data_IF_365301284361
#
_entry.id   IF_365301284361
#
_cell.length_a   1.000
_cell.length_b   1.000
_cell.length_c   1.000
_cell.angle_alpha   90.00
_cell.angle_beta   90.00
_cell.angle_gamma   90.00
#
_symmetry.space_group_name_H-M   'P 1'
#
loop_
_entity.id
_entity.type
_entity.pdbx_description
1 polymer ?
#
# COMPACT_ATOMS: atom_id res chain seq x y z
N UNK A 1 -4.97 -5.31 -34.47
CA UNK A 1 -4.40 -6.09 -33.53
C UNK A 1 -3.25 -5.12 -32.92
N UNK A 2 -3.51 -4.67 -31.76
CA UNK A 2 -2.31 -3.96 -31.06
C UNK A 2 -1.18 -5.24 -30.89
N UNK A 3 -0.21 -5.45 -31.13
CA UNK A 3 0.79 -6.49 -30.52
C UNK A 3 1.37 -5.52 -29.23
N UNK A 4 0.96 -6.60 -28.09
CA UNK A 4 1.51 -5.87 -26.72
C UNK A 4 2.76 -6.46 -26.63
N UNK A 5 3.52 -5.17 -26.26
CA UNK A 5 5.01 -5.05 -26.29
C UNK A 5 5.45 -6.23 -24.72
N UNK A 6 6.57 -6.80 -24.73
CA UNK A 6 6.86 -7.08 -23.70
C UNK A 6 7.33 -6.14 -22.12
N UNK A 7 7.99 -4.97 -22.28
CA UNK A 7 7.40 -3.93 -21.48
C UNK A 7 6.49 -3.57 -21.07
N UNK A 8 5.36 -3.44 -21.40
CA UNK A 8 4.15 -3.28 -21.37
C UNK A 8 3.20 -4.56 -20.46
N UNK A 9 3.63 -5.35 -20.57
CA UNK A 9 3.44 -6.82 -19.67
C UNK A 9 4.28 -6.71 -18.44
N UNK A 10 5.26 -6.52 -18.51
CA UNK A 10 6.15 -6.79 -17.59
C UNK A 10 5.84 -5.30 -16.78
N UNK A 11 5.06 -4.03 -16.78
CA UNK A 11 5.03 -2.91 -16.43
C UNK A 11 3.28 -3.25 -15.67
N UNK A 12 2.95 -4.08 -16.55
CA UNK A 12 1.71 -4.72 -15.59
C UNK A 12 1.70 -4.95 -14.55
N UNK A 13 2.56 -6.31 -14.30
CA UNK A 13 3.24 -7.34 -13.58
C UNK A 13 3.39 -6.10 -12.15
N UNK A 14 4.23 -5.31 -12.25
CA UNK A 14 5.49 -4.56 -11.37
C UNK A 14 3.98 -3.70 -10.72
N UNK A 15 2.98 -2.89 -11.66
CA UNK A 15 1.94 -2.41 -10.68
C UNK A 15 1.06 -3.14 -10.11
N UNK A 16 0.80 -4.48 -10.35
CA UNK A 16 -0.35 -5.22 -9.66
C UNK A 16 0.43 -5.36 -8.33
N UNK A 17 2.05 -5.84 -8.34
CA UNK A 17 3.10 -6.44 -7.25
C UNK A 17 2.87 -5.02 -5.97
N UNK A 18 2.86 -3.87 -6.68
CA UNK A 18 2.71 -2.60 -6.01
C UNK A 18 1.84 -2.51 -5.09
N UNK A 19 0.20 -2.31 -5.90
CA UNK A 19 -1.12 -2.15 -5.49
C UNK A 19 -1.51 -3.57 -3.90
N UNK A 20 -0.29 -4.34 -4.58
CA UNK A 20 -0.49 -5.53 -3.16
C UNK A 20 0.27 -5.42 -2.40
N UNK A 21 1.74 -4.78 -2.87
CA UNK A 21 2.30 -4.44 -1.46
C UNK A 21 1.64 -3.07 -0.71
N UNK A 22 1.12 -2.15 -1.19
CA UNK A 22 0.51 -1.26 -0.52
C UNK A 22 -0.85 -1.23 0.07
N UNK A 23 -1.82 -2.84 0.01
CA UNK A 23 -2.47 -3.54 0.45
C UNK A 23 -2.13 -3.97 1.84
N UNK A 24 -0.93 -4.59 1.30
CA UNK A 24 -0.09 -5.21 2.59
C UNK A 24 -0.03 -4.60 3.83
N UNK A 25 0.98 -3.39 2.91
CA UNK A 25 1.27 -2.30 4.19
C UNK A 25 -0.24 -1.64 5.11
N UNK A 26 -1.02 -1.72 4.53
CA UNK A 26 -2.51 -0.58 4.89
C UNK A 26 -3.04 -2.16 6.09
N UNK A 27 -2.28 -3.57 6.01
CA UNK A 27 -3.09 -4.62 6.41
C UNK A 27 -2.39 -4.61 7.95
N UNK A 28 -1.05 -4.50 7.62
CA UNK A 28 0.13 -4.69 8.52
C UNK A 28 -0.58 -3.00 9.60
N UNK A 29 -0.50 -2.09 8.74
CA UNK A 29 -0.79 -0.77 10.04
C UNK A 29 -2.39 -1.04 11.11
N UNK A 30 -3.31 -1.74 10.15
CA UNK A 30 -4.45 -2.17 10.88
C UNK A 30 -4.58 -3.55 12.08
N UNK A 31 -3.03 -4.22 11.54
CA UNK A 31 -2.81 -5.53 12.70
C UNK A 31 -2.00 -4.44 13.96
N UNK A 32 -1.23 -3.48 13.62
CA UNK A 32 -0.70 -2.89 14.43
C UNK A 32 -1.24 -1.87 15.50
N UNK A 33 -2.56 -1.44 14.86
CA UNK A 33 -3.30 -0.52 15.64
C UNK A 33 -4.52 -1.75 16.77
N UNK A 34 -4.76 -2.22 15.84
CA UNK A 34 -5.28 -3.78 17.08
C UNK A 34 -4.06 -4.40 18.05
N UNK A 35 -3.30 -4.41 18.16
CA UNK A 35 -2.20 -4.60 18.51
C UNK A 35 -2.19 -3.94 19.97
N UNK A 36 -2.08 -2.47 19.33
CA UNK A 36 -2.10 -1.31 20.29
C UNK A 36 -3.10 -1.21 21.44
N UNK A 37 -3.99 -1.14 20.70
CA UNK A 37 -5.05 -1.02 21.11
C UNK A 37 -5.38 -2.13 22.81
N UNK A 38 -5.50 -3.61 22.68
CA UNK A 38 -5.18 -4.04 23.53
C UNK A 38 -4.05 -3.86 24.55
N UNK A 39 -3.22 -3.49 24.15
CA UNK A 39 -2.51 -2.86 24.93
C UNK A 39 -2.87 -2.14 26.17
N UNK A 40 -3.42 -0.98 25.10
CA UNK A 40 -4.20 -0.06 26.04
C UNK A 40 -5.37 -0.83 26.56
N UNK A 41 -6.23 -1.48 26.70
CA UNK A 41 -7.43 -1.91 27.35
C UNK A 41 -6.80 -2.61 28.42
N UNK A 42 -5.66 -3.32 28.36
CA UNK A 42 -4.56 -3.80 29.72
C UNK A 42 -4.16 -3.13 30.48
N UNK A 43 -4.02 -1.83 30.11
CA UNK A 43 -3.38 -0.47 30.95
C UNK A 43 -4.59 -0.19 31.62
N UNK A 44 -5.84 0.29 31.22
CA UNK A 44 -6.93 0.51 31.70
C UNK A 44 -7.25 -0.26 32.61
N UNK A 45 -8.06 -1.56 32.39
CA UNK A 45 -9.05 -2.46 33.04
C UNK A 45 -8.02 -3.79 33.93
N UNK A 46 -7.11 -3.74 33.89
CA UNK A 46 -6.20 -4.32 34.90
C UNK A 46 -5.44 -3.05 35.90
N UNK A 47 -5.37 -4.14 37.78
CA UNK A 47 -4.64 -3.33 38.64
C UNK A 47 -2.83 -3.07 38.05
N UNK A 48 -2.41 -3.36 37.07
CA UNK A 48 -0.84 -3.59 36.75
C UNK A 48 -0.73 -1.65 36.53
N UNK A 49 0.49 -1.30 37.16
CA UNK A 49 0.81 -0.21 37.54
C UNK A 49 0.95 0.86 36.14
N UNK A 50 -0.10 1.98 35.61
CA UNK A 50 0.46 2.61 34.28
C UNK A 50 1.74 3.01 33.48
N UNK A 51 3.25 3.25 34.27
CA UNK A 51 4.32 3.01 33.93
C UNK A 51 5.07 1.71 33.14
N UNK A 52 3.97 0.24 33.96
CA UNK A 52 4.63 -1.14 33.02
C UNK A 52 3.81 -1.47 31.76
N UNK A 53 4.56 -1.36 31.01
CA UNK A 53 4.65 -1.71 29.68
C UNK A 53 4.79 -0.49 28.93
N UNK A 54 5.00 0.96 29.35
CA UNK A 54 5.20 1.78 28.46
C UNK A 54 6.07 1.51 27.67
N UNK A 55 7.06 1.25 27.64
CA UNK A 55 8.09 0.76 26.90
C UNK A 55 7.70 -0.02 25.93
N UNK A 56 6.85 -0.90 25.80
CA UNK A 56 6.49 -2.00 24.85
C UNK A 56 5.78 -1.04 24.17
N UNK A 57 4.56 -0.06 24.59
CA UNK A 57 3.66 0.73 23.81
C UNK A 57 4.85 1.52 22.71
N UNK A 58 5.69 2.17 23.48
CA UNK A 58 6.58 3.08 22.38
C UNK A 58 7.31 2.49 21.64
N UNK A 59 7.32 1.22 21.70
CA UNK A 59 8.55 0.20 21.08
C UNK A 59 7.28 -0.38 19.49
N UNK A 60 6.29 -0.66 20.22
CA UNK A 60 5.20 -0.79 19.06
C UNK A 60 4.65 0.03 18.14
N UNK A 61 4.56 1.67 18.65
CA UNK A 61 4.26 2.48 18.05
C UNK A 61 5.76 3.17 16.90
N UNK A 62 6.65 2.82 17.84
CA UNK A 62 8.01 3.18 16.87
C UNK A 62 8.31 2.27 15.27
N UNK A 63 7.79 1.36 15.54
CA UNK A 63 7.40 -0.17 14.68
C UNK A 63 6.49 0.20 13.55
N UNK A 64 4.99 0.83 13.99
CA UNK A 64 4.22 1.15 13.07
C UNK A 64 4.60 2.55 12.41
N UNK A 65 5.52 3.73 12.63
CA UNK A 65 6.00 4.77 12.52
C UNK A 65 6.82 4.10 11.00
N UNK A 66 7.71 2.81 10.97
CA UNK A 66 8.35 2.46 9.92
C UNK A 66 7.75 1.71 8.85
N UNK A 67 6.28 1.34 8.88
CA UNK A 67 5.64 0.95 7.99
C UNK A 67 4.94 2.21 7.78
N UNK A 68 4.61 3.28 8.15
CA UNK A 68 3.78 3.96 7.37
C UNK A 68 5.48 5.06 6.49
N UNK A 69 6.14 5.13 6.68
CA UNK A 69 7.38 5.82 6.10
C UNK A 69 7.89 4.44 4.94
N UNK A 70 8.14 3.23 5.29
CA UNK A 70 7.67 2.49 3.89
C UNK A 70 6.62 2.67 2.83
N UNK A 71 5.92 2.70 3.48
CA UNK A 71 4.35 3.15 2.61
C UNK A 71 4.39 4.27 1.73
N UNK A 72 4.60 5.49 2.79
CA UNK A 72 4.98 6.37 2.00
C UNK A 72 5.94 6.55 0.88
N UNK A 73 7.36 5.51 1.03
CA UNK A 73 8.13 5.44 0.14
C UNK A 73 7.10 4.74 -1.23
N UNK A 74 6.65 3.23 -0.88
CA UNK A 74 5.90 2.80 -1.85
C UNK A 74 4.99 3.62 -2.81
N UNK A 75 3.94 4.89 -2.31
CA UNK A 75 3.37 5.24 -3.00
C UNK A 75 4.45 6.32 -4.28
N UNK A 76 5.48 6.97 -3.77
CA UNK A 76 6.45 7.40 -4.12
C UNK A 76 6.94 6.80 -5.80
N UNK A 77 6.97 5.06 -5.35
CA UNK A 77 7.50 4.44 -6.25
C UNK A 77 6.33 4.45 -7.19
N UNK A 78 4.76 4.31 -6.78
CA UNK A 78 3.73 4.44 -7.76
C UNK A 78 3.56 5.15 -8.62
N UNK A 79 3.93 6.72 -8.29
CA UNK A 79 3.75 7.50 -8.91
C UNK A 79 4.73 7.48 -10.22
N UNK A 80 5.86 7.48 -9.28
CA UNK A 80 7.16 7.19 -10.58
C UNK A 80 7.01 6.10 -11.65
N UNK A 81 6.63 4.76 -11.10
CA UNK A 81 6.27 4.02 -12.28
C UNK A 81 5.45 4.41 -13.45
N UNK A 82 4.06 5.17 -12.65
CA UNK A 82 3.24 5.33 -13.97
C UNK A 82 3.51 6.52 -14.90
N UNK A 83 4.31 7.74 -14.08
CA UNK A 83 4.84 8.44 -15.29
C UNK A 83 5.85 8.08 -15.48
N UNK A 84 6.93 7.19 -15.38
CA UNK A 84 7.74 6.32 -16.21
C UNK A 84 7.12 5.36 -17.22
N UNK A 85 6.30 5.04 -17.50
CA UNK A 85 5.17 3.91 -18.07
C UNK A 85 4.39 4.70 -19.11
N UNK A 86 3.85 5.62 -18.77
CA UNK A 86 3.53 6.78 -19.57
C UNK A 86 4.16 7.25 -20.76
N UNK A 87 5.68 8.05 -20.55
CA UNK A 87 6.78 8.37 -20.94
C UNK A 87 7.35 7.49 -21.88
N UNK A 88 7.54 6.11 -21.32
CA UNK A 88 8.31 5.34 -22.37
C UNK A 88 7.05 4.83 -23.45
N UNK A 89 5.81 4.38 -22.77
CA UNK A 89 5.20 3.05 -24.10
C UNK A 89 4.44 4.39 -24.90
N UNK A 90 4.42 5.57 -24.06
CA UNK A 90 3.34 7.09 -24.73
C UNK A 90 1.87 6.71 -24.54
N UNK A 91 1.55 5.91 -23.81
CA UNK A 91 0.39 5.35 -23.30
C UNK A 91 -0.46 6.41 -22.50
N UNK A 92 -1.59 7.18 -22.86
CA UNK A 92 -2.14 8.12 -21.94
C UNK A 92 -2.47 7.19 -20.48
N UNK A 93 -2.29 8.25 -19.70
CA UNK A 93 -2.83 7.97 -18.25
C UNK A 93 -4.27 7.90 -18.11
N UNK A 94 -4.74 6.73 -17.48
CA UNK A 94 -6.34 6.80 -17.66
C UNK A 94 -6.96 6.94 -16.21
N UNK A 95 -6.12 7.13 -14.96
CA UNK A 95 -6.36 7.64 -13.78
C UNK A 95 -7.24 6.62 -13.07
N UNK A 96 -7.36 5.50 -13.53
CA UNK A 96 -8.13 4.35 -12.93
C UNK A 96 -7.77 3.16 -12.76
N UNK A 97 -6.01 2.75 -13.39
CA UNK A 97 -5.65 1.70 -12.95
C UNK A 97 -3.77 2.28 -13.52
N UNK A 98 -3.13 1.79 -12.44
CA UNK A 98 -1.78 1.57 -13.19
C UNK A 98 -1.25 0.20 -13.26
N UNK A 99 -0.56 -0.04 -14.73
CA UNK A 99 -0.48 0.79 -15.82
C UNK A 99 -1.99 1.00 -16.60
N UNK A 100 -2.76 2.05 -16.67
CA UNK A 100 -3.32 2.19 -17.81
C UNK A 100 -3.31 1.14 -19.19
N UNK A 101 -3.75 -0.06 -19.07
CA UNK A 101 -4.13 -0.73 -20.06
C UNK A 101 -5.32 -0.65 -21.40
N UNK A 102 -5.36 -0.16 -22.41
CA UNK A 102 -6.23 0.03 -23.20
C UNK A 102 -7.21 -0.90 -23.98
N UNK A 103 -6.46 -2.55 -23.56
CA UNK A 103 -7.05 -3.34 -23.96
C UNK A 103 -7.97 -4.17 -22.73
N UNK A 104 -8.06 -3.70 -21.98
CA UNK A 104 -9.07 -3.65 -20.66
C UNK A 104 -9.56 -2.49 -20.24
N UNK A 105 -10.31 -2.49 -20.85
CA UNK A 105 -11.51 -1.41 -20.85
C UNK A 105 -12.29 -2.47 -19.64
N UNK A 106 -12.37 -2.22 -18.40
CA UNK A 106 -13.08 -2.84 -17.43
C UNK A 106 -14.18 -1.99 -18.35
N UNK A 107 -15.53 -2.78 -18.69
CA UNK A 107 -16.37 -2.63 -18.68
C UNK A 107 -17.05 -2.17 -16.93
N UNK A 108 -17.89 -0.65 -17.25
CA UNK A 108 -17.89 -0.36 -15.89
C UNK A 108 -19.51 -1.00 -16.11
N UNK A 109 -19.70 -1.48 -14.98
CA UNK A 109 -20.60 -1.99 -14.83
C UNK A 109 -21.85 -1.29 -14.75
N UNK A 110 -22.67 -1.41 -15.89
CA UNK A 110 -23.96 -0.51 -15.65
C UNK A 110 -24.72 -1.17 -15.38
N UNK A 111 -25.11 0.09 -13.84
CA UNK A 111 -26.65 -0.27 -13.62
C UNK A 111 -27.49 -0.01 -14.10
#
# INVERSE_FOLDING_TARGET
>A
MIMTTPVEVMGIRVADRLATAENLANQTLRAFAALQQSMMDVRTDSDVAPYEGQIAVMRVQAAAGKIVEAQSELFKAHKSLRADFCRITMLPDSNSDCPAWPGVATEAVAA
#
